data_IF_987555303920
#
_entry.id   IF_987555303920
#
_cell.length_a   1.000
_cell.length_b   1.000
_cell.length_c   1.000
_cell.angle_alpha   90.00
_cell.angle_beta   90.00
_cell.angle_gamma   90.00
#
_symmetry.space_group_name_H-M   'P 1'
#
loop_
_entity.id
_entity.type
_entity.pdbx_description
1 polymer ?
#
# COMPACT_ATOMS: atom_id res chain seq x y z
N UNK A 1 30.82 -16.60 6.99
CA UNK A 1 30.26 -15.78 6.16
C UNK A 1 30.37 -14.18 5.95
N UNK A 2 30.25 -13.67 7.15
CA UNK A 2 30.78 -12.19 6.89
C UNK A 2 31.87 -11.74 6.52
N UNK A 3 33.04 -12.48 7.07
CA UNK A 3 34.05 -12.06 7.18
C UNK A 3 34.70 -12.23 5.67
N UNK A 4 33.99 -12.91 4.89
CA UNK A 4 33.93 -13.21 3.12
C UNK A 4 33.14 -12.41 2.43
N UNK A 5 31.78 -11.78 2.63
CA UNK A 5 30.83 -12.14 1.70
C UNK A 5 30.25 -10.46 2.22
N UNK A 6 30.63 -9.99 3.25
CA UNK A 6 30.29 -8.51 3.53
C UNK A 6 31.50 -7.37 4.02
N UNK A 7 31.33 -6.56 3.82
CA UNK A 7 31.99 -5.36 4.41
C UNK A 7 31.08 -4.29 5.47
N UNK A 8 31.61 -4.60 6.36
CA UNK A 8 30.78 -4.58 7.99
C UNK A 8 31.39 -3.22 8.19
N UNK A 9 30.24 -2.01 8.58
CA UNK A 9 30.43 -0.53 9.12
C UNK A 9 29.68 -0.52 10.48
N UNK A 10 30.39 0.24 11.08
CA UNK A 10 29.83 0.64 12.72
C UNK A 10 28.91 1.67 12.76
N UNK A 11 27.81 1.58 13.24
CA UNK A 11 26.92 2.94 13.33
C UNK A 11 26.12 2.63 14.53
N UNK A 12 26.24 4.16 15.00
CA UNK A 12 25.77 4.29 16.89
C UNK A 12 24.32 4.35 16.44
N UNK A 13 23.58 3.34 16.92
CA UNK A 13 22.42 2.60 17.53
C UNK A 13 21.45 3.15 18.60
N UNK A 14 21.07 4.12 19.00
CA UNK A 14 20.47 4.24 20.48
C UNK A 14 21.62 4.20 21.75
N UNK A 15 22.98 4.73 21.32
CA UNK A 15 24.11 5.13 21.96
C UNK A 15 24.69 3.36 22.22
N UNK A 16 24.37 2.59 21.30
CA UNK A 16 24.96 0.81 21.05
C UNK A 16 26.00 1.08 19.81
N UNK A 17 27.47 0.92 19.58
CA UNK A 17 27.47 0.37 18.51
C UNK A 17 27.16 -0.45 18.05
N UNK A 18 26.43 -0.67 16.87
CA UNK A 18 25.84 -1.78 16.18
C UNK A 18 26.78 -2.22 14.72
N UNK A 19 27.27 -3.56 14.50
CA UNK A 19 27.97 -3.79 13.19
C UNK A 19 27.02 -4.31 11.90
N UNK A 20 27.16 -3.52 11.14
CA UNK A 20 26.12 -3.42 9.64
C UNK A 20 26.91 -4.01 8.43
N UNK A 21 26.10 -4.63 7.86
CA UNK A 21 26.74 -4.62 6.08
C UNK A 21 26.88 -3.27 5.95
N UNK A 22 28.31 -2.69 5.00
CA UNK A 22 27.95 -1.38 4.06
C UNK A 22 27.56 -2.07 2.48
N UNK A 23 28.06 -3.24 2.39
CA UNK A 23 27.79 -3.58 0.94
C UNK A 23 28.28 -4.96 0.88
N UNK A 24 28.33 -5.59 0.24
CA UNK A 24 28.43 -7.67 -0.33
C UNK A 24 29.75 -7.46 -1.44
N UNK A 25 30.18 -8.72 -1.02
CA UNK A 25 31.27 -8.84 -1.96
C UNK A 25 31.75 -9.99 -2.49
N UNK A 26 32.10 -10.94 -3.42
CA UNK A 26 32.41 -11.89 -3.74
C UNK A 26 31.17 -12.97 -3.96
N UNK A 27 30.02 -12.28 -4.44
CA UNK A 27 28.78 -12.56 -4.90
C UNK A 27 28.52 -13.72 -5.79
N UNK A 28 29.59 -13.73 -6.85
CA UNK A 28 29.26 -15.02 -7.48
C UNK A 28 29.88 -15.90 -7.23
N UNK A 29 31.10 -16.31 -6.56
CA UNK A 29 31.33 -17.10 -5.58
C UNK A 29 30.34 -17.85 -4.34
N UNK A 30 29.48 -16.79 -4.00
CA UNK A 30 28.34 -17.22 -3.23
C UNK A 30 27.70 -17.81 -4.17
N UNK A 31 26.98 -17.50 -5.14
CA UNK A 31 26.26 -18.05 -6.13
C UNK A 31 26.44 -19.48 -6.81
N UNK A 32 27.51 -19.50 -6.94
CA UNK A 32 28.29 -20.85 -7.81
C UNK A 32 28.23 -21.87 -6.06
N UNK A 33 28.86 -21.90 -5.25
CA UNK A 33 28.11 -22.34 -3.76
C UNK A 33 27.00 -22.86 -3.71
N UNK A 34 26.11 -21.53 -3.47
CA UNK A 34 24.63 -22.12 -3.45
C UNK A 34 24.44 -22.92 -4.76
N UNK A 35 24.39 -23.03 -5.79
CA UNK A 35 24.07 -23.74 -7.23
C UNK A 35 23.88 -25.15 -6.35
N UNK A 36 25.22 -25.72 -5.61
CA UNK A 36 25.44 -26.85 -5.51
C UNK A 36 24.25 -27.55 -4.33
N UNK A 37 23.44 -26.89 -3.89
CA UNK A 37 22.22 -27.34 -2.74
C UNK A 37 20.96 -26.50 -3.07
N UNK A 38 21.01 -25.27 -4.10
CA UNK A 38 19.80 -24.84 -4.00
C UNK A 38 19.36 -24.57 -5.69
N UNK A 39 18.16 -24.57 -5.96
CA UNK A 39 17.57 -24.00 -7.41
C UNK A 39 16.78 -22.75 -7.35
N UNK A 40 17.14 -21.47 -8.05
CA UNK A 40 16.73 -20.77 -8.23
C UNK A 40 15.96 -20.20 -9.62
N UNK A 41 15.00 -20.31 -9.63
CA UNK A 41 13.94 -20.15 -11.34
C UNK A 41 13.27 -18.23 -10.68
N UNK A 42 13.19 -17.85 -12.29
CA UNK A 42 12.93 -16.64 -12.09
C UNK A 42 11.52 -16.71 -12.87
N UNK A 43 10.59 -16.11 -12.75
CA UNK A 43 9.49 -16.20 -13.46
C UNK A 43 9.61 -15.94 -14.86
N UNK A 44 10.39 -14.69 -15.94
CA UNK A 44 10.55 -14.36 -17.05
C UNK A 44 11.79 -15.42 -17.71
N UNK A 45 12.30 -16.75 -16.41
CA UNK A 45 13.20 -17.34 -17.00
C UNK A 45 12.10 -18.63 -17.52
N UNK A 46 11.34 -19.31 -17.26
CA UNK A 46 10.28 -20.23 -16.71
C UNK A 46 8.48 -20.15 -16.89
N UNK A 47 8.08 -18.56 -17.56
CA UNK A 47 7.11 -18.33 -18.12
C UNK A 47 6.87 -17.29 -19.13
N UNK A 48 6.32 -17.62 -20.11
CA UNK A 48 6.09 -16.99 -21.10
C UNK A 48 4.75 -16.00 -21.24
N UNK A 49 5.05 -14.76 -19.68
CA UNK A 49 4.02 -14.01 -19.37
C UNK A 49 4.14 -12.89 -20.29
N UNK A 50 3.17 -12.15 -20.19
CA UNK A 50 3.28 -10.67 -20.87
C UNK A 50 3.94 -9.68 -20.32
N UNK A 51 4.48 -8.45 -20.34
CA UNK A 51 4.65 -7.54 -19.60
C UNK A 51 3.95 -6.51 -18.85
N UNK A 52 4.62 -6.33 -17.33
CA UNK A 52 3.97 -5.72 -16.42
C UNK A 52 3.58 -4.17 -17.02
N UNK A 53 2.27 -3.92 -17.36
CA UNK A 53 2.30 -2.65 -17.31
C UNK A 53 2.02 -1.52 -16.33
N UNK A 54 3.33 -0.51 -16.08
CA UNK A 54 3.04 0.09 -14.94
C UNK A 54 2.12 1.71 -15.61
N UNK A 55 1.32 2.25 -14.87
CA UNK A 55 0.51 3.13 -15.18
C UNK A 55 0.41 4.33 -13.80
N UNK A 56 0.84 4.88 -14.32
CA UNK A 56 0.62 6.03 -13.27
C UNK A 56 -0.58 7.60 -14.08
N UNK A 57 -1.52 7.51 -13.01
CA UNK A 57 -2.61 8.67 -13.26
C UNK A 57 -2.31 10.13 -11.93
N UNK A 58 -2.53 11.20 -13.01
CA UNK A 58 -2.05 12.55 -12.05
C UNK A 58 -3.61 13.02 -11.88
N UNK A 59 -4.09 13.23 -10.76
CA UNK A 59 -5.42 13.57 -10.38
C UNK A 59 -5.24 14.81 -9.22
N UNK A 60 -6.15 16.02 -9.98
CA UNK A 60 -6.05 17.14 -9.48
C UNK A 60 -7.16 16.91 -8.16
N UNK A 61 -6.61 17.52 -7.20
CA UNK A 61 -7.67 17.87 -5.93
C UNK A 61 -9.17 18.47 -5.66
N UNK A 62 -10.05 18.75 -5.41
CA UNK A 62 -11.03 19.60 -5.51
C UNK A 62 -11.10 20.44 -4.68
N UNK A 63 -11.36 22.08 -4.82
CA UNK A 63 -10.91 23.32 -4.37
C UNK A 63 -10.95 23.34 -3.04
N UNK A 64 -12.05 22.94 -2.56
CA UNK A 64 -12.27 22.36 -0.85
C UNK A 64 -10.88 21.73 -0.29
N UNK A 65 -10.73 20.59 -0.77
CA UNK A 65 -9.48 19.44 -0.38
C UNK A 65 -8.24 20.01 -0.46
N UNK A 66 -8.09 20.74 -1.51
CA UNK A 66 -7.29 21.79 -2.01
C UNK A 66 -6.65 22.73 -1.04
N UNK A 67 -7.61 23.80 -0.37
CA UNK A 67 -7.31 24.73 0.25
C UNK A 67 -6.48 23.82 1.74
N UNK A 68 -7.92 22.88 2.84
CA UNK A 68 -7.49 22.37 3.42
C UNK A 68 -5.95 21.57 3.82
N UNK A 69 -5.56 21.40 2.18
CA UNK A 69 -4.30 20.59 1.94
C UNK A 69 -3.20 21.63 2.13
N UNK A 70 -3.57 22.93 1.33
CA UNK A 70 -2.53 23.95 2.03
C UNK A 70 -2.66 24.62 3.54
N UNK A 71 -3.82 24.79 4.03
CA UNK A 71 -3.46 25.14 5.17
C UNK A 71 -2.86 24.49 6.58
N UNK A 72 -3.15 22.61 6.05
CA UNK A 72 -2.12 22.02 7.05
C UNK A 72 -0.51 21.74 6.20
N UNK A 73 -0.31 21.70 4.93
CA UNK A 73 1.02 21.78 4.84
C UNK A 73 1.73 22.94 5.57
N UNK A 74 1.30 24.20 5.24
CA UNK A 74 1.41 25.38 6.39
C UNK A 74 2.16 25.16 7.59
N UNK A 75 0.72 24.56 8.39
CA UNK A 75 1.45 24.20 10.14
C UNK A 75 2.49 23.27 9.81
N UNK A 76 2.17 22.30 9.51
CA UNK A 76 2.98 20.70 8.81
C UNK A 76 4.36 21.46 9.03
N UNK A 77 4.43 22.02 7.96
CA UNK A 77 5.94 23.17 7.52
C UNK A 77 6.85 23.60 8.54
N UNK A 78 6.22 23.96 9.47
CA UNK A 78 6.30 24.90 10.35
C UNK A 78 6.80 24.11 11.70
N UNK A 79 6.00 23.04 12.16
CA UNK A 79 6.35 21.77 13.21
C UNK A 79 7.26 21.26 12.68
N UNK A 80 7.65 20.61 11.10
CA UNK A 80 8.61 19.83 10.94
C UNK A 80 10.05 20.55 11.40
N UNK A 81 10.23 22.39 11.02
CA UNK A 81 11.43 22.71 11.14
C UNK A 81 12.05 23.18 13.01
N UNK A 82 10.50 22.91 13.32
CA UNK A 82 10.66 23.26 14.90
C UNK A 82 11.78 21.83 15.51
N UNK A 83 12.59 22.36 16.09
CA UNK A 83 13.58 21.04 16.91
C UNK A 83 13.16 20.32 18.08
N UNK A 84 12.07 21.57 18.67
CA UNK A 84 11.58 21.08 19.99
C UNK A 84 10.70 19.72 19.92
N UNK A 85 9.87 19.54 19.12
CA UNK A 85 8.54 19.05 18.65
C UNK A 85 9.22 17.53 18.25
N UNK A 86 8.41 16.59 18.80
CA UNK A 86 8.84 15.21 18.73
C UNK A 86 8.54 14.71 17.54
N UNK A 87 9.26 13.58 16.74
CA UNK A 87 9.28 12.52 15.68
C UNK A 87 7.57 12.54 15.70
N UNK A 88 6.63 12.29 17.02
CA UNK A 88 5.80 11.53 16.32
C UNK A 88 4.77 12.56 16.37
N UNK A 89 4.77 13.67 16.68
CA UNK A 89 3.88 15.05 16.11
C UNK A 89 4.09 14.83 14.82
N UNK A 90 5.27 15.04 14.53
CA UNK A 90 5.56 15.29 13.39
C UNK A 90 4.97 14.36 11.99
N UNK A 91 5.14 13.58 12.48
CA UNK A 91 4.36 12.17 11.32
C UNK A 91 3.37 12.42 11.81
N UNK A 92 2.58 13.11 12.87
CA UNK A 92 1.24 12.75 12.87
C UNK A 92 0.67 13.72 11.68
N UNK A 93 1.46 14.87 11.16
CA UNK A 93 0.90 15.93 10.35
C UNK A 93 0.97 15.62 9.05
N UNK A 94 2.15 14.68 8.82
CA UNK A 94 2.54 14.07 7.29
C UNK A 94 1.39 12.88 7.24
N UNK A 95 0.66 12.21 8.23
CA UNK A 95 -0.14 11.42 8.09
C UNK A 95 -1.63 12.09 8.18
N UNK A 96 -2.05 12.93 8.26
CA UNK A 96 -3.43 14.15 7.96
C UNK A 96 -3.03 14.87 6.62
N UNK A 97 -2.04 15.40 5.87
CA UNK A 97 -1.48 15.54 4.61
C UNK A 97 -1.84 14.21 3.79
N UNK A 98 -1.90 13.07 3.84
CA UNK A 98 -1.80 12.02 3.35
C UNK A 98 -3.32 11.31 3.53
N UNK A 99 -3.90 11.70 4.52
CA UNK A 99 -5.48 11.31 4.34
C UNK A 99 -6.10 12.40 3.68
N UNK A 100 -6.02 13.81 3.81
CA UNK A 100 -6.94 14.68 2.90
C UNK A 100 -6.17 14.23 1.33
N UNK A 101 -5.15 13.91 0.65
CA UNK A 101 -4.43 13.50 -0.57
C UNK A 101 -5.68 12.17 -0.85
N UNK A 102 -6.36 11.56 0.62
CA UNK A 102 -7.14 10.45 -0.12
C UNK A 102 -8.21 10.72 0.12
N UNK A 103 -8.89 11.84 0.15
CA UNK A 103 -10.49 12.63 0.42
C UNK A 103 -10.74 12.58 1.35
N UNK A 104 -10.48 12.59 2.85
CA UNK A 104 -10.84 12.60 3.84
C UNK A 104 -9.72 13.13 5.51
N UNK A 105 -10.43 13.66 6.05
CA UNK A 105 -9.58 14.45 7.27
C UNK A 105 -9.94 13.83 8.58
N UNK A 106 -9.30 13.35 9.08
CA UNK A 106 -9.43 12.85 10.86
C UNK A 106 -9.36 13.19 12.06
N UNK A 107 -10.26 14.28 12.63
CA UNK A 107 -9.79 15.02 13.77
C UNK A 107 -9.00 14.14 14.97
N UNK A 108 -8.41 15.43 15.51
CA UNK A 108 -7.89 14.59 16.97
C UNK A 108 -8.76 13.54 18.06
N UNK A 109 -10.23 13.86 17.86
CA UNK A 109 -11.25 13.37 18.72
C UNK A 109 -11.55 12.05 17.88
N UNK A 110 -10.83 11.78 16.68
CA UNK A 110 -11.61 10.60 15.87
C UNK A 110 -12.83 10.69 15.12
N UNK A 111 -13.02 11.85 14.76
CA UNK A 111 -14.13 12.57 13.79
C UNK A 111 -13.63 12.58 12.27
N UNK A 112 -14.53 11.88 11.30
CA UNK A 112 -13.78 11.69 9.99
C UNK A 112 -14.56 12.54 9.43
N UNK A 113 -14.08 13.53 8.75
CA UNK A 113 -15.02 14.45 7.46
C UNK A 113 -14.49 13.91 6.62
N UNK A 114 -15.34 13.73 5.10
CA UNK A 114 -15.27 13.35 4.19
C UNK A 114 -14.84 14.56 3.41
N UNK A 115 -14.59 15.02 2.08
CA UNK A 115 -14.74 15.97 1.22
C UNK A 115 -15.20 14.97 -0.01
N UNK A 116 -16.20 15.83 -0.43
CA UNK A 116 -17.18 15.43 -1.63
C UNK A 116 -16.33 15.83 -3.27
N UNK A 117 -16.91 15.16 -3.43
CA UNK A 117 -16.31 14.78 -5.16
C UNK A 117 -14.37 14.34 -4.75
N UNK A 118 -14.09 13.17 -4.29
CA UNK A 118 -13.06 12.50 -4.20
C UNK A 118 -12.64 12.43 -5.49
N UNK A 119 -11.73 12.95 -6.23
CA UNK A 119 -11.34 12.69 -7.80
C UNK A 119 -10.63 11.15 -7.92
N UNK A 120 -9.82 10.63 -6.91
CA UNK A 120 -9.33 9.20 -6.82
C UNK A 120 -10.69 8.19 -6.75
N UNK A 121 -11.58 8.38 -6.08
CA UNK A 121 -12.75 7.20 -6.35
C UNK A 121 -13.32 7.49 -7.42
N UNK A 122 -13.50 9.01 -8.06
CA UNK A 122 -13.95 8.62 -9.84
C UNK A 122 -13.30 8.10 -10.33
N UNK A 123 -12.27 8.57 -10.43
CA UNK A 123 -10.70 7.86 -11.45
C UNK A 123 -10.77 6.80 -11.27
N UNK A 124 -11.08 5.70 -10.02
CA UNK A 124 -11.15 4.48 -9.80
C UNK A 124 -12.20 4.13 -10.63
N UNK A 125 -13.55 4.21 -10.43
CA UNK A 125 -14.34 4.41 -10.94
C UNK A 125 -14.56 3.95 -12.49
N UNK A 126 -14.18 5.30 -13.06
CA UNK A 126 -13.60 5.23 -14.96
C UNK A 126 -12.46 4.33 -14.89
N UNK A 127 -11.71 3.69 -14.69
CA UNK A 127 -10.84 2.58 -14.69
C UNK A 127 -11.33 1.34 -14.69
N UNK A 128 -12.53 1.40 -14.01
CA UNK A 128 -13.26 0.17 -13.83
C UNK A 128 -14.60 0.04 -14.47
N UNK A 129 -14.99 0.95 -15.19
CA UNK A 129 -15.98 1.08 -16.29
C UNK A 129 -14.99 0.91 -17.72
N UNK A 130 -13.93 1.36 -17.71
CA UNK A 130 -12.80 1.21 -18.90
C UNK A 130 -12.70 -0.36 -18.98
N UNK A 131 -12.48 -1.30 -17.99
CA UNK A 131 -11.71 -2.25 -17.67
C UNK A 131 -12.46 -3.73 -17.83
N UNK A 132 -12.03 -4.88 -18.48
CA UNK A 132 -12.63 -5.92 -18.26
C UNK A 132 -11.95 -6.76 -17.41
N UNK A 133 -12.93 -7.95 -16.43
CA UNK A 133 -12.45 -8.92 -15.36
C UNK A 133 -12.12 -8.04 -14.60
N UNK A 134 -11.13 -9.29 -13.45
CA UNK A 134 -11.64 -8.80 -11.65
C UNK A 134 -9.74 -7.96 -11.79
N UNK A 135 -10.23 -7.02 -10.76
CA UNK A 135 -9.70 -5.87 -10.14
C UNK A 135 -9.20 -6.01 -8.38
N UNK A 136 -7.90 -5.88 -8.26
CA UNK A 136 -7.55 -5.63 -7.20
C UNK A 136 -7.03 -4.59 -6.74
N UNK A 137 -7.90 -4.12 -5.71
CA UNK A 137 -7.35 -2.29 -5.20
C UNK A 137 -7.16 -2.48 -4.12
N UNK A 138 -6.06 -1.95 -3.86
CA UNK A 138 -5.19 -1.71 -2.82
C UNK A 138 -5.35 -0.21 -1.95
N UNK A 139 -5.77 -0.02 -0.77
CA UNK A 139 -5.72 1.06 -0.27
C UNK A 139 -5.33 1.24 1.31
N UNK A 140 -4.45 2.27 1.79
CA UNK A 140 -3.45 2.58 3.18
C UNK A 140 -4.56 2.37 4.53
N UNK A 141 -5.59 3.08 4.54
CA UNK A 141 -6.70 3.36 5.26
C UNK A 141 -7.69 2.31 5.36
N UNK A 142 -8.52 2.64 6.63
CA UNK A 142 -9.58 1.20 6.88
C UNK A 142 -11.07 2.23 5.74
N UNK A 143 -10.87 3.85 6.18
CA UNK A 143 -11.45 4.27 6.16
C UNK A 143 -11.72 4.31 4.31
N UNK A 144 -10.70 4.72 3.84
CA UNK A 144 -10.99 4.22 2.14
C UNK A 144 -11.09 3.11 1.43
N UNK A 145 -10.97 2.00 2.13
CA UNK A 145 -11.51 0.43 2.04
C UNK A 145 -13.08 0.17 2.24
N UNK A 146 -13.61 0.85 3.11
CA UNK A 146 -14.94 0.87 3.69
C UNK A 146 -16.05 2.46 2.41
N UNK A 147 -15.27 3.29 2.01
CA UNK A 147 -16.06 3.85 0.68
C UNK A 147 -15.56 3.64 -0.58
N UNK A 148 -14.80 2.64 -0.76
CA UNK A 148 -14.59 1.79 -2.13
C UNK A 148 -15.39 0.71 -2.18
N UNK A 149 -15.80 0.09 -1.18
CA UNK A 149 -16.54 -1.32 -1.07
C UNK A 149 -17.94 -0.67 -0.99
N UNK A 150 -18.33 0.27 -0.30
CA UNK A 150 -19.67 0.75 -0.73
C UNK A 150 -19.71 1.50 -1.79
N UNK A 151 -18.78 2.24 -2.15
CA UNK A 151 -19.29 2.60 -4.16
C UNK A 151 -19.25 1.52 -5.10
N UNK A 152 -18.39 0.29 -4.90
CA UNK A 152 -18.42 -0.87 -5.56
C UNK A 152 -19.69 -1.65 -5.28
N UNK A 153 -19.98 -1.37 -3.99
CA UNK A 153 -21.37 -2.39 -3.71
C UNK A 153 -22.91 -1.81 -4.27
N UNK A 154 -22.64 -0.74 -4.14
CA UNK A 154 -23.88 0.39 -4.73
C UNK A 154 -23.65 0.64 -6.82
N UNK A 155 -22.58 0.31 -7.17
CA UNK A 155 -22.57 0.26 -8.55
C UNK A 155 -23.10 -0.81 -9.29
N UNK A 156 -22.26 -2.10 -8.40
CA UNK A 156 -21.96 -3.64 -9.01
C UNK A 156 -23.05 -4.43 -8.30
N UNK A 157 -23.43 -4.09 -7.00
CA UNK A 157 -24.15 -5.08 -6.33
C UNK A 157 -22.98 -5.77 -5.29
N UNK A 158 -23.57 -6.22 -3.97
CA UNK A 158 -22.74 -6.62 -2.64
C UNK A 158 -22.22 -7.84 -3.05
N UNK A 159 -22.75 -8.69 -3.96
CA UNK A 159 -21.67 -9.64 -4.29
C UNK A 159 -20.73 -9.73 -5.08
N UNK A 160 -20.44 -8.23 -5.55
CA UNK A 160 -19.33 -7.98 -6.64
C UNK A 160 -17.74 -7.80 -5.93
N UNK A 161 -17.82 -7.66 -4.38
CA UNK A 161 -16.74 -6.98 -3.65
C UNK A 161 -16.26 -8.13 -2.54
N UNK A 162 -15.18 -8.64 -2.24
CA UNK A 162 -14.62 -9.24 -1.17
C UNK A 162 -13.59 -8.06 -0.95
N UNK A 163 -13.23 -7.92 0.81
CA UNK A 163 -12.18 -7.63 1.59
C UNK A 163 -11.37 -7.96 2.58
N UNK A 164 -10.07 -7.75 2.07
CA UNK A 164 -8.59 -8.17 3.41
C UNK A 164 -8.65 -6.76 3.72
N UNK A 165 -8.52 -6.83 5.42
CA UNK A 165 -7.99 -5.52 6.24
C UNK A 165 -8.19 -5.55 7.45
N UNK A 166 -7.78 -5.31 8.13
CA UNK A 166 -7.51 -5.22 10.01
C UNK A 166 -8.33 -6.29 10.58
N UNK A 167 -9.77 -5.65 9.78
CA UNK A 167 -10.82 -5.81 10.91
C UNK A 167 -11.51 -7.19 10.27
N UNK A 168 -11.03 -7.55 8.97
CA UNK A 168 -11.41 -9.16 8.87
C UNK A 168 -11.26 -10.14 9.68
N UNK A 169 -11.94 -11.24 10.07
CA UNK A 169 -11.51 -12.39 10.69
C UNK A 169 -10.55 -13.68 9.41
N UNK A 170 -9.90 -14.48 10.25
CA UNK A 170 -9.32 -15.52 9.78
C UNK A 170 -9.96 -15.92 8.50
N UNK A 171 -11.18 -16.44 8.82
CA UNK A 171 -11.83 -16.96 8.49
C UNK A 171 -12.72 -16.67 7.13
N UNK A 172 -13.02 -15.25 7.35
CA UNK A 172 -13.77 -14.78 6.48
C UNK A 172 -12.84 -13.89 5.38
N UNK A 173 -11.10 -13.99 5.40
CA UNK A 173 -10.18 -13.97 4.50
C UNK A 173 -9.93 -15.12 3.55
N UNK A 174 -9.99 -16.00 4.14
CA UNK A 174 -9.70 -17.30 3.21
C UNK A 174 -11.64 -17.53 2.68
N UNK A 175 -12.22 -17.44 2.97
CA UNK A 175 -13.52 -16.92 1.80
C UNK A 175 -13.33 -15.36 1.29
N UNK A 176 -13.05 -14.63 1.48
CA UNK A 176 -12.92 -14.22 0.39
C UNK A 176 -11.90 -13.96 -0.34
N UNK A 177 -10.66 -15.11 -0.71
CA UNK A 177 -9.76 -15.08 -1.56
C UNK A 177 -10.42 -16.83 -2.45
N UNK A 178 -11.15 -17.44 -1.95
CA UNK A 178 -11.67 -18.66 -2.69
C UNK A 178 -13.31 -17.79 -3.55
N UNK A 179 -13.93 -17.13 -3.53
CA UNK A 179 -14.84 -16.40 -4.09
C UNK A 179 -14.33 -15.38 -4.86
N UNK A 180 -13.38 -14.52 -4.70
CA UNK A 180 -12.88 -13.63 -5.70
C UNK A 180 -11.65 -14.61 -6.62
N UNK A 181 -11.22 -15.82 -6.28
CA UNK A 181 -10.95 -16.86 -7.38
C UNK A 181 -11.80 -17.61 -8.33
N UNK A 182 -13.31 -18.27 -7.87
CA UNK A 182 -13.88 -18.76 -8.22
C UNK A 182 -15.43 -18.25 -8.48
N UNK A 183 -15.53 -17.37 -8.25
CA UNK A 183 -17.12 -16.64 -8.24
C UNK A 183 -16.95 -15.82 -9.36
N UNK A 184 -17.26 -15.90 -10.62
CA UNK A 184 -17.20 -15.06 -11.45
C UNK A 184 -18.16 -13.76 -11.29
N UNK A 185 -19.16 -13.69 -10.52
CA UNK A 185 -19.83 -12.40 -10.01
C UNK A 185 -19.00 -11.66 -8.94
N UNK A 186 -17.56 -12.48 -8.18
CA UNK A 186 -16.94 -11.47 -7.67
C UNK A 186 -15.72 -10.96 -8.64
N UNK A 187 -16.10 -9.45 -8.77
CA UNK A 187 -15.46 -8.93 -9.83
C UNK A 187 -14.26 -7.69 -8.77
N UNK A 188 -14.66 -7.65 -7.62
CA UNK A 188 -13.45 -6.87 -7.05
C UNK A 188 -13.11 -7.63 -5.63
N UNK A 189 -11.23 -7.28 -6.00
CA UNK A 189 -10.63 -7.69 -4.35
C UNK A 189 -10.09 -6.20 -3.65
N UNK A 190 -10.48 -6.13 -2.62
CA UNK A 190 -10.27 -4.47 -1.77
C UNK A 190 -9.34 -4.81 -1.23
N UNK A 191 -8.19 -4.39 -0.73
CA UNK A 191 -7.69 -4.88 0.43
C UNK A 191 -6.28 -3.77 0.79
N UNK A 192 -6.09 -4.36 2.08
CA UNK A 192 -4.75 -3.36 2.36
C UNK A 192 -3.68 -3.92 2.26
N UNK A 193 -2.58 -3.13 1.83
CA UNK A 193 -1.22 -4.12 1.37
C UNK A 193 -0.46 -5.08 2.82
N UNK A 194 -0.38 -4.29 4.39
CA UNK A 194 -0.02 -4.98 4.64
C UNK A 194 -0.68 -5.50 5.92
N UNK A 195 -2.03 -6.29 5.30
CA UNK A 195 -3.09 -7.33 5.71
C UNK A 195 -2.77 -8.12 4.74
N UNK A 196 -3.20 -7.89 3.37
CA UNK A 196 -3.20 -9.01 2.05
C UNK A 196 -2.38 -8.76 1.23
N UNK A 197 -0.73 -8.10 1.28
CA UNK A 197 0.03 -7.97 0.29
C UNK A 197 1.19 -9.08 0.24
N UNK A 198 1.50 -10.31 0.84
CA UNK A 198 1.71 -11.04 1.28
C UNK A 198 1.22 -12.67 1.66
N UNK A 199 1.91 -13.48 1.21
CA UNK A 199 0.84 -14.89 1.28
C UNK A 199 -0.33 -15.50 0.42
N UNK A 200 -0.93 -14.67 -0.31
CA UNK A 200 -1.72 -14.22 -0.88
C UNK A 200 -1.76 -14.71 -2.56
N UNK A 201 -2.38 -16.21 -3.00
CA UNK A 201 -2.36 -16.41 -4.28
C UNK A 201 -3.79 -15.90 -5.13
N UNK A 202 -3.85 -14.74 -5.87
CA UNK A 202 -5.00 -14.11 -6.44
C UNK A 202 -4.57 -14.08 -8.06
N UNK A 203 -5.31 -15.18 -8.19
CA UNK A 203 -5.31 -15.69 -10.36
C UNK A 203 -6.56 -15.54 -10.77
#
# INVERSE_FOLDING_TARGET
>A
FRARYAVMQQIEMNGRAVLFPKYYTNLNELEEKLKTFSYRVRKHECLDLPEKLYQVRQLTMSTEQNEVYQQLRRNAFAILQDKEVSFANKLTEIIKLHQVCNGYVKADDGTVTPFDNCAKIKDLMTIIDEGEGKFIIWANYVYNIKTIIETLQKSYGHSSVVAIYGEVSTEDRTQAVERFQNDDSCRFFVGNPSTGGYGLTLT
#
